data_IF_757220536369
#
_entry.id   IF_757220536369
#
_cell.length_a   1.000
_cell.length_b   1.000
_cell.length_c   1.000
_cell.angle_alpha   90.00
_cell.angle_beta   90.00
_cell.angle_gamma   90.00
#
_symmetry.space_group_name_H-M   'P 1'
#
loop_
_entity.id
_entity.type
_entity.pdbx_description
1 polymer ?
#
# COMPACT_ATOMS: atom_id res chain seq x y z
N UNK A 1 2.92 10.41 -13.43
CA UNK A 1 2.71 10.25 -11.97
C UNK A 1 1.55 9.91 -12.13
N UNK A 2 0.70 8.79 -11.74
CA UNK A 2 -0.82 8.58 -11.66
C UNK A 2 -1.45 9.05 -10.41
N UNK A 3 -2.61 9.61 -10.34
CA UNK A 3 -3.21 10.11 -9.52
C UNK A 3 -3.21 9.43 -8.32
N UNK A 4 -2.50 9.12 -7.34
CA UNK A 4 -2.49 9.24 -6.44
C UNK A 4 -3.47 9.58 -5.00
N UNK A 5 -4.30 9.26 -4.28
CA UNK A 5 -5.21 9.94 -3.39
C UNK A 5 -4.17 10.04 -2.45
N UNK A 6 -4.80 11.46 -1.92
CA UNK A 6 -3.92 11.80 -0.11
C UNK A 6 -4.77 11.09 1.00
N UNK A 7 -3.37 10.87 1.67
CA UNK A 7 -3.82 9.59 2.58
C UNK A 7 -3.08 8.45 2.30
N UNK A 8 -2.74 7.92 1.39
CA UNK A 8 -2.06 7.21 0.59
C UNK A 8 -0.85 6.78 1.64
N UNK A 9 -0.75 5.40 2.10
CA UNK A 9 0.26 4.85 2.70
C UNK A 9 1.31 3.69 1.90
N UNK A 10 2.47 4.27 1.52
CA UNK A 10 2.92 4.02 0.18
C UNK A 10 4.07 2.26 0.82
N UNK A 11 3.27 1.42 0.37
CA UNK A 11 4.64 -0.14 0.45
C UNK A 11 5.46 -0.36 -0.52
N UNK A 12 6.59 -0.45 -0.65
CA UNK A 12 6.99 -0.49 -1.30
C UNK A 12 7.45 -2.23 -1.25
N UNK A 13 7.15 -2.92 -2.47
CA UNK A 13 7.66 -4.24 -2.16
C UNK A 13 8.97 -4.32 -2.81
N UNK A 14 9.98 -5.22 -2.59
CA UNK A 14 11.35 -5.56 -2.88
C UNK A 14 11.38 -6.10 -4.31
N UNK A 15 11.30 -4.94 -4.98
CA UNK A 15 11.99 -4.81 -6.16
C UNK A 15 11.85 -3.14 -6.80
N UNK A 16 12.74 -2.66 -7.04
CA UNK A 16 13.36 -0.96 -7.34
C UNK A 16 12.88 -0.43 -8.23
N UNK A 17 11.49 -1.33 -9.22
CA UNK A 17 10.71 -0.84 -10.51
C UNK A 17 9.10 -0.98 -10.25
N UNK A 18 8.58 -1.65 -8.76
CA UNK A 18 7.51 -2.16 -8.67
C UNK A 18 6.83 -1.30 -7.34
N UNK A 19 6.55 -0.25 -7.46
CA UNK A 19 5.98 0.12 -6.14
C UNK A 19 4.40 -0.15 -6.10
N UNK A 20 4.15 -0.43 -4.73
CA UNK A 20 2.38 -0.79 -5.01
C UNK A 20 2.05 -0.63 -3.85
N UNK A 21 1.01 0.24 -4.06
CA UNK A 21 0.15 1.77 -3.12
C UNK A 21 -0.41 0.83 -2.71
N UNK A 22 -0.67 1.17 -1.06
CA UNK A 22 -1.83 0.02 0.12
C UNK A 22 -2.38 1.95 0.96
N UNK A 23 -3.45 1.06 1.24
CA UNK A 23 -4.09 2.66 2.23
C UNK A 23 -4.76 1.75 3.11
N UNK A 24 -4.98 1.97 4.44
CA UNK A 24 -6.22 1.50 5.17
C UNK A 24 -7.34 1.92 5.19
N UNK A 25 -8.33 1.69 5.21
CA UNK A 25 -9.79 2.09 5.02
C UNK A 25 -10.78 1.57 5.57
N UNK A 26 -11.51 1.72 7.06
CA UNK A 26 -12.46 1.22 7.93
C UNK A 26 -11.87 -0.24 8.61
N UNK A 27 -10.36 -0.13 8.71
CA UNK A 27 -9.85 -1.25 9.04
C UNK A 27 -9.50 -2.24 8.29
N UNK A 28 -9.84 -2.12 6.95
CA UNK A 28 -9.61 -3.10 6.07
C UNK A 28 -8.75 -2.77 5.35
N UNK A 29 -7.34 -3.27 4.68
CA UNK A 29 -5.96 -3.05 4.21
C UNK A 29 -6.35 -3.12 2.63
N UNK A 30 -6.09 -2.24 1.86
CA UNK A 30 -6.63 -2.25 -0.01
C UNK A 30 -5.19 -1.85 -0.73
N UNK A 31 -5.19 -2.18 -1.61
CA UNK A 31 -4.28 -2.27 -2.48
C UNK A 31 -4.53 -1.78 -3.81
N UNK A 32 -3.29 -0.42 -4.08
CA UNK A 32 -3.76 -0.36 -5.85
C UNK A 32 -3.29 -0.65 -6.84
N UNK A 33 -4.39 -1.18 -7.65
CA UNK A 33 -3.99 -2.29 -9.04
C UNK A 33 -5.53 -1.64 -9.80
N UNK A 34 -4.65 -2.09 -11.02
CA UNK A 34 -5.41 -1.20 -11.89
C UNK A 34 -6.08 -0.17 -12.22
N UNK A 35 -5.52 0.67 -11.71
CA UNK A 35 -6.66 2.04 -11.21
C UNK A 35 -7.65 2.24 -10.49
N UNK A 36 -7.65 0.71 -9.23
CA UNK A 36 -9.03 1.20 -8.24
C UNK A 36 -7.98 0.29 -7.01
N UNK A 37 -9.23 1.01 -5.76
CA UNK A 37 -8.52 0.09 -4.54
C UNK A 37 -9.22 -0.98 -4.79
N UNK A 38 -8.43 -2.34 -3.83
CA UNK A 38 -8.89 -3.47 -4.22
C UNK A 38 -8.78 -4.28 -2.81
N UNK A 39 -9.42 -5.17 -2.28
CA UNK A 39 -9.07 -4.89 -0.91
C UNK A 39 -7.69 -6.43 -0.63
N UNK A 40 -6.52 -5.78 -0.23
CA UNK A 40 -5.78 -6.38 -0.04
C UNK A 40 -5.40 -8.01 0.48
N UNK A 41 -4.86 -8.91 -0.38
CA UNK A 41 -4.66 -10.22 0.33
C UNK A 41 -4.22 -10.46 1.66
N UNK A 42 -3.22 -9.28 2.53
CA UNK A 42 -2.49 -9.18 3.82
C UNK A 42 -3.47 -8.62 4.36
N UNK A 43 -3.95 -8.76 5.63
CA UNK A 43 -5.54 -8.08 6.49
C UNK A 43 -5.51 -6.98 6.94
N UNK A 44 -3.65 -6.74 7.41
CA UNK A 44 -3.08 -5.26 7.58
C UNK A 44 -1.99 -4.83 7.27
N UNK A 45 -1.44 -3.75 7.69
CA UNK A 45 -0.11 -3.75 7.67
C UNK A 45 0.88 -3.65 8.72
N UNK A 46 0.33 -3.73 10.03
CA UNK A 46 1.11 -4.81 11.18
C UNK A 46 1.82 -6.19 10.26
N UNK A 47 0.38 -6.95 9.73
CA UNK A 47 1.22 -7.99 8.88
C UNK A 47 2.05 -7.97 8.01
N UNK A 48 1.91 -6.76 7.49
CA UNK A 48 3.05 -6.59 6.41
C UNK A 48 4.40 -6.28 6.87
N UNK A 49 4.34 -5.78 8.13
CA UNK A 49 5.86 -5.18 8.78
C UNK A 49 6.71 -6.39 9.39
N UNK A 50 5.15 -7.56 9.41
CA UNK A 50 5.95 -8.82 10.36
C UNK A 50 6.39 -9.59 9.18
N UNK A 51 5.77 -9.88 8.03
CA UNK A 51 6.50 -10.22 6.68
C UNK A 51 7.23 -9.88 6.36
N UNK A 52 8.02 -8.55 6.87
CA UNK A 52 9.20 -8.36 6.10
C UNK A 52 9.27 -7.33 5.65
N UNK A 53 7.88 -6.24 5.15
CA UNK A 53 7.98 -5.42 3.89
C UNK A 53 8.17 -4.24 4.01
N UNK A 54 8.91 -3.36 3.63
CA UNK A 54 9.12 -2.01 3.68
C UNK A 54 8.13 -1.20 3.46
N UNK A 55 7.82 -0.43 4.49
CA UNK A 55 6.69 0.53 4.59
C UNK A 55 7.68 1.84 4.18
N UNK A 56 6.67 2.48 3.65
CA UNK A 56 7.40 4.11 3.11
C UNK A 56 6.28 4.90 3.06
N UNK A 57 6.18 5.83 3.99
CA UNK A 57 4.97 7.37 4.01
C UNK A 57 5.94 7.98 3.03
N UNK A 58 4.90 8.08 1.90
CA UNK A 58 4.59 9.63 1.12
C UNK A 58 4.10 10.57 1.93
N UNK A 59 5.11 11.62 1.78
CA UNK A 59 4.52 12.59 2.67
C UNK A 59 4.25 13.59 1.09
N UNK A 60 3.11 14.31 1.17
CA UNK A 60 2.45 14.63 0.28
C UNK A 60 3.21 16.74 1.02
#
# INVERSE_FOLDING_TARGET
>A
MTNIPNGTQVIHHISFLNHVYYKEENGVLKVWSKGEWVDALIPSINQMIDDGFELEVLQS
#
